data_IF_424728745438
#
_entry.id   IF_424728745438
#
_cell.length_a   1.000
_cell.length_b   1.000
_cell.length_c   1.000
_cell.angle_alpha   90.00
_cell.angle_beta   90.00
_cell.angle_gamma   90.00
#
_symmetry.space_group_name_H-M   'P 1'
#
loop_
_entity.id
_entity.type
_entity.pdbx_description
1 polymer ?
#
# COMPACT_ATOMS: atom_id res chain seq x y z
N UNK A 1 -1.27 16.87 21.31
CA UNK A 1 -0.94 15.95 21.44
C UNK A 1 -0.98 14.54 20.68
N UNK A 2 0.00 14.09 19.06
CA UNK A 2 -0.53 13.25 18.42
C UNK A 2 -1.30 12.09 18.83
N UNK A 3 -2.60 11.76 18.01
CA UNK A 3 -3.37 10.44 18.57
C UNK A 3 -2.96 9.08 18.00
N UNK A 4 -1.65 8.81 17.96
CA UNK A 4 -0.84 7.60 17.55
C UNK A 4 -0.64 7.01 18.41
N UNK A 5 -0.99 5.63 18.23
CA UNK A 5 -0.37 4.48 19.46
C UNK A 5 1.27 4.34 18.90
N UNK A 6 2.09 4.46 19.71
CA UNK A 6 3.53 4.48 19.84
C UNK A 6 4.33 3.35 20.00
N UNK A 7 3.39 2.70 20.38
CA UNK A 7 3.77 1.13 21.18
C UNK A 7 4.11 0.18 20.25
N UNK A 8 4.46 0.52 18.96
CA UNK A 8 4.96 -0.39 17.46
C UNK A 8 5.68 0.26 16.75
N UNK A 9 6.23 -0.19 15.96
CA UNK A 9 7.03 0.66 14.62
C UNK A 9 6.32 1.11 14.19
N UNK A 10 5.37 0.58 13.12
CA UNK A 10 4.45 1.56 12.31
C UNK A 10 4.00 2.66 12.79
N UNK A 11 3.27 2.54 14.03
CA UNK A 11 2.33 3.53 14.57
C UNK A 11 3.64 5.01 14.81
N UNK A 12 4.79 4.96 15.31
CA UNK A 12 5.85 5.59 15.57
C UNK A 12 6.01 6.27 14.38
N UNK A 13 6.63 5.44 13.19
CA UNK A 13 7.20 5.57 12.16
C UNK A 13 5.93 7.52 11.13
N UNK A 14 4.64 6.68 11.62
CA UNK A 14 3.62 7.75 10.76
C UNK A 14 3.61 8.65 11.84
N UNK A 15 3.58 8.74 13.03
CA UNK A 15 3.88 10.00 13.98
C UNK A 15 4.70 10.39 13.85
N UNK A 16 5.84 10.47 13.41
CA UNK A 16 7.17 11.18 12.64
C UNK A 16 7.02 11.86 11.23
N UNK A 17 5.98 10.74 10.86
CA UNK A 17 6.19 11.74 9.60
C UNK A 17 5.11 12.77 9.64
N UNK A 18 3.63 12.42 10.02
CA UNK A 18 2.69 13.34 10.51
C UNK A 18 3.55 14.79 11.11
N UNK A 19 4.59 14.45 11.77
CA UNK A 19 5.31 15.63 12.79
C UNK A 19 5.86 16.67 12.18
N UNK A 20 6.68 15.93 11.22
CA UNK A 20 6.99 16.59 10.11
C UNK A 20 6.56 17.32 9.27
N UNK A 21 5.55 16.74 8.73
CA UNK A 21 4.47 17.05 7.98
C UNK A 21 3.77 18.69 8.32
N UNK A 22 3.37 18.66 9.90
CA UNK A 22 3.09 19.54 10.68
C UNK A 22 3.99 20.66 10.53
N UNK A 23 5.37 20.42 10.99
CA UNK A 23 6.57 21.47 11.53
C UNK A 23 6.37 22.04 9.59
N UNK A 24 6.30 21.70 8.82
CA UNK A 24 6.46 22.31 7.32
C UNK A 24 5.40 22.78 6.88
N UNK A 25 3.91 22.55 7.58
CA UNK A 25 3.09 23.14 6.54
C UNK A 25 1.99 24.04 7.60
N UNK A 26 2.30 24.12 9.29
CA UNK A 26 1.61 25.07 10.06
C UNK A 26 2.68 25.98 10.87
N UNK A 27 1.77 26.52 11.64
CA UNK A 27 2.37 27.24 12.29
C UNK A 27 2.36 25.62 14.13
N UNK A 28 3.92 25.84 14.51
CA UNK A 28 3.46 24.99 15.64
C UNK A 28 4.46 25.67 17.12
N UNK A 29 3.50 25.77 18.04
CA UNK A 29 3.90 26.58 19.20
C UNK A 29 5.87 25.47 19.31
N UNK A 30 6.81 26.61 20.36
CA UNK A 30 7.60 26.00 20.20
C UNK A 30 7.57 25.04 21.45
N UNK A 31 6.86 25.42 22.42
CA UNK A 31 6.55 24.38 23.66
C UNK A 31 6.17 22.94 23.08
N UNK A 32 5.28 22.97 21.99
CA UNK A 32 4.71 21.32 21.32
C UNK A 32 5.62 21.02 20.14
N UNK A 33 6.52 21.95 19.31
CA UNK A 33 7.51 21.29 18.89
C UNK A 33 8.99 20.54 19.56
N UNK A 34 9.02 21.03 20.63
CA UNK A 34 10.04 20.09 21.30
C UNK A 34 9.55 19.20 22.32
N UNK A 35 8.22 19.79 22.90
CA UNK A 35 7.85 17.91 23.33
C UNK A 35 7.66 16.64 22.80
N UNK A 36 7.23 17.71 21.08
CA UNK A 36 6.80 15.86 20.38
C UNK A 36 8.18 15.57 19.98
N UNK A 37 9.38 16.54 19.55
CA UNK A 37 10.64 16.39 19.40
C UNK A 37 10.95 15.04 19.99
N UNK A 38 11.34 15.36 21.26
CA UNK A 38 11.71 14.51 22.41
C UNK A 38 11.00 13.45 22.59
N UNK A 39 9.69 13.07 22.96
CA UNK A 39 9.00 12.10 23.01
C UNK A 39 8.91 11.27 21.84
N UNK A 40 9.07 11.57 20.30
CA UNK A 40 9.17 10.95 19.49
C UNK A 40 10.56 10.44 19.01
N UNK A 41 11.44 11.30 19.07
CA UNK A 41 12.91 10.68 19.46
C UNK A 41 12.95 9.46 20.30
N UNK A 42 12.59 9.62 21.51
CA UNK A 42 12.92 8.67 22.86
C UNK A 42 12.13 7.30 22.13
N UNK A 43 10.70 7.17 21.92
CA UNK A 43 10.15 6.12 21.21
C UNK A 43 10.49 5.62 19.89
N UNK A 44 11.57 6.68 19.01
CA UNK A 44 12.26 6.47 17.69
C UNK A 44 13.34 5.55 17.66
N UNK A 45 14.48 5.75 18.65
CA UNK A 45 15.30 5.40 19.05
C UNK A 45 15.09 3.32 19.24
N UNK A 46 14.15 3.05 19.81
CA UNK A 46 13.40 1.55 20.20
C UNK A 46 13.55 0.97 18.75
N UNK A 47 13.07 1.62 17.98
CA UNK A 47 12.56 0.78 16.11
C UNK A 47 13.59 1.43 15.33
N UNK A 48 14.48 2.50 15.76
CA UNK A 48 14.86 2.50 14.43
C UNK A 48 16.06 1.73 13.94
N UNK A 49 15.76 1.48 12.75
CA UNK A 49 16.33 0.75 11.97
C UNK A 49 17.79 0.72 11.30
N UNK A 50 18.81 0.00 11.29
CA UNK A 50 19.96 0.71 10.83
C UNK A 50 19.78 -0.22 9.68
N UNK A 51 20.45 0.81 8.39
CA UNK A 51 20.56 -0.01 7.09
C UNK A 51 18.90 0.30 6.39
N UNK A 52 17.75 0.83 7.06
CA UNK A 52 16.25 0.89 6.70
C UNK A 52 16.53 2.55 5.47
N UNK A 53 15.55 1.91 4.64
CA UNK A 53 15.56 3.06 3.99
C UNK A 53 14.16 3.59 4.08
N UNK A 54 14.29 5.04 4.69
CA UNK A 54 13.63 5.91 5.78
C UNK A 54 12.90 6.42 3.96
N UNK A 55 11.79 7.43 4.47
CA UNK A 55 10.78 8.13 3.60
C UNK A 55 11.90 9.66 4.05
N UNK A 56 11.90 10.68 2.64
CA UNK A 56 12.20 11.69 3.34
C UNK A 56 11.61 12.72 4.70
N UNK A 57 10.35 12.74 4.77
CA UNK A 57 10.15 13.16 6.21
C UNK A 57 10.47 12.38 7.71
N UNK A 58 10.55 11.34 7.66
CA UNK A 58 11.99 10.58 8.28
C UNK A 58 13.49 11.11 8.28
N UNK A 59 14.10 11.12 7.32
CA UNK A 59 15.12 11.97 7.30
C UNK A 59 15.15 12.97 7.79
N UNK A 60 14.22 13.73 7.64
CA UNK A 60 14.53 15.16 8.33
C UNK A 60 14.20 15.19 9.71
N UNK A 61 13.57 14.24 9.90
CA UNK A 61 13.48 14.23 11.36
C UNK A 61 14.88 13.70 12.25
N UNK A 62 15.00 12.19 11.62
CA UNK A 62 16.87 11.67 11.69
C UNK A 62 17.41 12.97 12.19
N UNK A 63 17.74 13.83 10.84
CA UNK A 63 18.73 15.11 10.73
C UNK A 63 18.90 15.72 11.82
N UNK A 64 17.50 16.27 12.52
CA UNK A 64 17.15 16.82 13.93
C UNK A 64 17.74 16.20 14.81
N UNK A 65 17.51 14.88 15.27
CA UNK A 65 18.12 14.39 15.70
C UNK A 65 19.31 13.95 16.37
N UNK A 66 20.31 13.91 14.99
CA UNK A 66 21.32 13.55 15.03
C UNK A 66 22.16 15.17 15.40
N UNK A 67 21.33 16.16 14.80
CA UNK A 67 21.94 17.72 14.91
C UNK A 67 22.02 17.58 16.42
N UNK A 68 20.76 17.61 17.27
CA UNK A 68 20.83 17.53 18.68
C UNK A 68 21.55 16.56 19.84
N UNK A 69 21.87 15.43 19.02
CA UNK A 69 22.47 14.95 19.67
C UNK A 69 23.89 14.96 19.72
N UNK A 70 24.65 15.72 18.47
CA UNK A 70 26.01 16.44 18.32
C UNK A 70 26.16 17.51 19.03
N UNK A 71 25.30 18.20 19.79
CA UNK A 71 25.25 19.08 20.41
C UNK A 71 25.25 18.86 21.86
N UNK A 72 24.25 18.28 22.30
CA UNK A 72 23.85 18.10 23.46
C UNK A 72 25.01 17.57 24.62
N UNK A 73 26.34 17.29 24.43
CA UNK A 73 27.45 17.02 25.16
C UNK A 73 26.72 15.74 26.27
N UNK A 74 26.97 15.93 27.71
CA UNK A 74 26.54 14.82 28.21
C UNK A 74 24.87 15.02 28.89
N UNK A 75 24.14 16.35 28.74
CA UNK A 75 23.09 16.31 28.91
C UNK A 75 21.83 15.25 27.88
N UNK A 76 21.04 14.90 28.88
CA UNK A 76 19.90 13.84 28.18
C UNK A 76 19.31 15.28 27.06
N UNK A 77 18.58 14.28 25.92
CA UNK A 77 17.89 15.01 24.76
C UNK A 77 17.04 16.00 26.04
N UNK A 78 15.90 15.40 26.61
CA UNK A 78 15.34 16.46 26.95
C UNK A 78 15.80 17.56 27.73
N UNK A 79 16.83 17.19 28.77
CA UNK A 79 17.88 18.37 28.99
C UNK A 79 18.15 19.43 28.58
N UNK A 80 19.02 19.09 26.98
CA UNK A 80 19.34 20.10 26.13
C UNK A 80 18.46 20.65 25.80
N UNK A 81 17.19 20.27 25.19
CA UNK A 81 15.97 21.06 24.23
C UNK A 81 15.62 22.14 25.21
N UNK A 82 15.21 21.41 26.75
CA UNK A 82 14.71 22.58 27.43
C UNK A 82 15.29 23.59 27.35
N UNK A 83 16.90 23.51 27.71
CA UNK A 83 17.88 24.31 27.27
C UNK A 83 17.58 25.28 26.47
N UNK A 84 17.17 25.29 25.12
CA UNK A 84 17.29 25.77 24.40
C UNK A 84 16.44 27.41 24.06
N UNK A 85 17.45 28.27 23.65
CA UNK A 85 16.98 29.69 23.10
C UNK A 85 16.16 29.79 21.88
N UNK A 86 15.36 30.73 22.16
CA UNK A 86 14.31 30.71 20.67
C UNK A 86 14.84 30.29 19.19
N UNK A 87 16.22 31.42 19.27
CA UNK A 87 17.53 31.18 18.13
C UNK A 87 17.81 29.83 17.64
N UNK A 88 18.13 28.50 19.08
CA UNK A 88 18.40 27.14 18.37
C UNK A 88 17.23 26.68 18.28
N UNK A 89 15.73 27.13 18.50
CA UNK A 89 14.82 26.14 18.22
C UNK A 89 14.69 26.75 16.87
N UNK A 90 15.05 27.80 16.66
CA UNK A 90 15.09 28.34 14.98
C UNK A 90 15.52 27.38 14.36
N UNK A 91 16.98 27.29 14.41
CA UNK A 91 18.11 26.59 13.98
C UNK A 91 17.63 25.11 13.46
N UNK A 92 17.00 24.44 14.69
CA UNK A 92 16.60 23.16 14.64
C UNK A 92 15.31 22.83 13.53
N UNK A 93 14.28 24.18 13.77
CA UNK A 93 13.39 24.18 12.01
C UNK A 93 13.92 24.70 10.91
N UNK A 94 14.89 25.22 11.16
CA UNK A 94 15.27 25.49 9.80
C UNK A 94 16.29 23.98 8.50
N UNK A 95 16.59 23.21 9.55
CA UNK A 95 16.98 22.21 9.57
C UNK A 95 16.02 20.87 8.85
N UNK A 96 14.46 21.25 9.45
CA UNK A 96 13.52 20.28 8.91
C UNK A 96 12.97 21.23 7.65
N UNK A 97 12.95 22.70 7.45
CA UNK A 97 12.44 23.14 6.58
C UNK A 97 13.97 23.02 4.82
N UNK A 98 15.35 22.38 5.25
CA UNK A 98 16.68 22.31 4.13
C UNK A 98 15.92 20.87 3.96
N UNK A 99 14.79 20.36 4.78
CA UNK A 99 14.21 18.88 3.85
C UNK A 99 13.23 19.28 2.96
N UNK A 100 12.41 19.97 3.11
CA UNK A 100 11.55 20.40 2.52
C UNK A 100 11.28 20.14 0.81
N UNK A 101 12.44 20.26 0.43
CA UNK A 101 12.47 19.92 -1.43
C UNK A 101 12.88 18.92 -1.42
N UNK A 102 13.61 17.62 -0.63
CA UNK A 102 13.31 16.04 -0.54
C UNK A 102 11.92 15.53 -0.11
N UNK A 103 11.01 16.09 0.22
CA UNK A 103 9.99 15.70 0.74
C UNK A 103 8.70 16.01 -0.67
N UNK A 104 9.20 17.25 -1.05
CA UNK A 104 8.45 17.54 -2.28
C UNK A 104 8.57 16.38 -3.70
N UNK A 105 9.91 16.29 -3.74
CA UNK A 105 10.11 15.59 -4.75
C UNK A 105 9.96 13.85 -4.41
N UNK A 106 10.57 13.00 -3.69
CA UNK A 106 9.67 12.08 -2.68
C UNK A 106 8.02 11.67 -3.42
N UNK A 107 7.33 12.38 -3.28
CA UNK A 107 5.81 12.90 -3.27
C UNK A 107 5.52 12.78 -4.89
N UNK A 108 6.53 13.81 -5.42
CA UNK A 108 6.19 13.81 -7.06
C UNK A 108 6.61 12.35 -7.70
N UNK A 109 7.71 11.84 -7.65
CA UNK A 109 8.32 10.53 -7.37
C UNK A 109 6.90 9.56 -7.00
N UNK A 110 6.50 9.05 -6.04
CA UNK A 110 5.78 8.56 -5.82
C UNK A 110 4.75 8.90 -6.94
N UNK A 111 4.46 10.09 -6.95
CA UNK A 111 3.07 9.90 -8.04
C UNK A 111 3.34 9.65 -9.19
N UNK A 112 4.26 9.50 -9.88
CA UNK A 112 5.03 9.35 -10.95
C UNK A 112 5.05 7.68 -11.03
N UNK A 113 5.69 7.14 -10.63
CA UNK A 113 5.58 5.85 -10.17
C UNK A 113 4.48 5.01 -9.40
N UNK A 114 3.50 5.29 -9.29
CA UNK A 114 2.30 4.90 -9.11
C UNK A 114 1.23 5.10 -10.27
N UNK A 115 1.04 6.59 -11.65
CA UNK A 115 0.79 6.49 -12.37
C UNK A 115 1.27 5.53 -13.34
N UNK A 116 2.65 4.59 -13.31
CA UNK A 116 2.87 3.99 -14.21
C UNK A 116 2.76 2.82 -14.04
N UNK A 117 2.86 2.62 -12.59
CA UNK A 117 2.41 1.26 -12.18
C UNK A 117 0.97 0.73 -12.27
N UNK A 118 -0.48 1.93 -12.45
CA UNK A 118 -1.35 1.88 -12.76
C UNK A 118 -2.08 1.49 -14.13
N UNK A 119 -1.33 2.12 -14.93
CA UNK A 119 -0.86 2.64 -16.74
C UNK A 119 -0.83 0.31 -16.80
N UNK A 120 0.32 0.04 -16.71
CA UNK A 120 1.16 -0.99 -16.69
C UNK A 120 -0.07 -2.34 -16.14
N UNK A 121 -0.47 -1.54 -14.69
CA UNK A 121 -1.61 -2.96 -14.66
C UNK A 121 -2.92 -3.37 -14.92
N UNK A 122 -3.48 -1.60 -15.68
CA UNK A 122 -4.53 -2.07 -16.54
C UNK A 122 -4.32 -2.49 -17.32
N UNK A 123 -3.33 -2.42 -18.13
CA UNK A 123 -2.89 -2.98 -19.47
C UNK A 123 -2.94 -4.52 -19.07
N UNK A 124 -2.39 -5.01 -17.98
CA UNK A 124 -2.24 -6.41 -17.78
C UNK A 124 -3.48 -7.28 -17.45
N UNK A 125 -4.59 -6.11 -16.88
CA UNK A 125 -5.85 -6.48 -16.33
C UNK A 125 -6.99 -6.48 -17.90
N UNK A 126 -7.09 -5.53 -18.65
CA UNK A 126 -6.95 -5.64 -20.27
C UNK A 126 -7.21 -6.73 -20.51
N UNK A 127 -5.81 -7.35 -21.11
CA UNK A 127 -5.09 -8.40 -21.80
C UNK A 127 -5.88 -9.77 -20.92
N UNK A 128 -5.82 -10.13 -20.16
CA UNK A 128 -6.37 -11.47 -19.62
C UNK A 128 -7.82 -11.41 -19.59
N UNK A 129 -9.01 -10.24 -19.51
CA UNK A 129 -9.87 -10.38 -19.43
C UNK A 129 -10.24 -10.46 -20.66
N UNK A 130 -10.05 -9.60 -21.52
CA UNK A 130 -10.39 -10.28 -23.17
C UNK A 130 -9.56 -11.15 -23.99
N UNK A 131 -8.69 -11.65 -23.11
CA UNK A 131 -8.52 -13.28 -23.95
C UNK A 131 -8.99 -14.67 -23.69
N UNK A 132 -9.61 -14.62 -22.24
CA UNK A 132 -10.08 -15.47 -22.08
C UNK A 132 -12.36 -15.34 -22.12
N UNK A 133 -12.72 -16.52 -21.72
CA UNK A 133 -14.21 -16.14 -21.95
C UNK A 133 -14.53 -15.37 -21.16
N UNK A 134 -14.15 -15.62 -19.72
CA UNK A 134 -14.23 -15.48 -17.96
C UNK A 134 -13.42 -15.49 -17.50
N UNK A 135 -13.10 -14.80 -16.49
CA UNK A 135 -12.49 -14.33 -15.96
C UNK A 135 -12.57 -14.52 -13.87
N UNK A 136 -12.27 -15.23 -13.20
CA UNK A 136 -12.67 -14.82 -11.72
C UNK A 136 -10.94 -14.20 -10.60
N UNK A 137 -11.75 -12.85 -10.30
CA UNK A 137 -11.53 -11.70 -9.91
C UNK A 137 -11.66 -12.27 -8.08
N UNK A 138 -10.82 -12.17 -7.24
CA UNK A 138 -10.83 -11.96 -5.86
C UNK A 138 -9.77 -11.20 -5.51
N UNK A 139 -10.77 -10.40 -4.61
CA UNK A 139 -9.32 -9.32 -3.69
C UNK A 139 -9.91 -9.48 -2.14
N UNK A 140 -8.22 -9.47 -1.74
CA UNK A 140 -8.74 -9.23 -0.29
C UNK A 140 -7.34 -7.90 0.23
N UNK A 141 -8.16 -7.76 1.58
CA UNK A 141 -6.86 -6.70 2.62
C UNK A 141 -6.46 -7.74 3.11
N UNK A 142 -4.66 -7.71 3.44
CA UNK A 142 -4.45 -8.53 4.38
C UNK A 142 -3.81 -7.41 5.20
N UNK A 143 -3.30 -7.76 6.67
CA UNK A 143 -3.18 -6.53 7.87
C UNK A 143 -2.85 -7.78 8.73
N UNK A 144 -2.88 -6.95 10.41
CA UNK A 144 -2.32 -7.97 11.60
C UNK A 144 -3.74 -7.34 12.29
N UNK A 145 -3.99 -8.79 12.82
CA UNK A 145 -4.67 -8.17 14.75
C UNK A 145 -3.90 -6.95 15.35
N UNK A 146 -4.18 -6.52 15.84
CA UNK A 146 -3.94 -5.07 16.84
C UNK A 146 -3.01 -5.64 17.91
N UNK A 147 -3.47 -6.64 18.68
CA UNK A 147 -2.55 -7.67 19.34
C UNK A 147 -1.25 -7.73 19.05
N UNK A 148 -1.20 -7.88 17.39
CA UNK A 148 -0.09 -8.09 17.13
C UNK A 148 1.09 -7.06 16.50
N UNK A 149 0.54 -5.83 16.76
CA UNK A 149 0.98 -4.44 16.15
C UNK A 149 2.50 -4.45 16.76
N UNK A 150 2.22 -4.90 17.94
CA UNK A 150 4.35 -4.60 18.55
C UNK A 150 5.15 -5.28 18.04
N UNK A 151 5.03 -6.60 17.55
CA UNK A 151 5.88 -7.40 16.85
C UNK A 151 5.93 -7.44 15.67
N UNK A 152 5.11 -6.96 14.69
CA UNK A 152 5.18 -6.24 13.38
C UNK A 152 6.44 -5.25 12.64
N UNK A 153 7.54 -5.55 12.66
CA UNK A 153 8.73 -4.53 12.38
C UNK A 153 8.83 -4.45 10.97
N UNK A 154 9.16 -3.50 9.98
CA UNK A 154 9.56 -3.92 8.71
C UNK A 154 10.33 -5.35 8.38
N UNK A 155 10.85 -5.59 9.31
CA UNK A 155 11.90 -7.17 8.75
C UNK A 155 10.59 -8.07 8.75
N UNK A 156 10.09 -8.01 9.72
CA UNK A 156 9.22 -9.29 10.06
C UNK A 156 7.75 -8.96 8.91
N UNK A 157 7.31 -7.88 8.11
CA UNK A 157 6.82 -7.44 7.14
C UNK A 157 7.76 -7.68 6.20
N UNK A 158 8.74 -7.62 6.12
CA UNK A 158 9.31 -7.57 4.75
C UNK A 158 9.50 -9.93 4.51
N UNK A 159 9.11 -10.26 5.36
CA UNK A 159 9.84 -11.58 5.50
C UNK A 159 8.25 -11.97 5.21
N UNK A 160 7.27 -11.86 5.97
CA UNK A 160 5.81 -12.18 5.23
C UNK A 160 5.79 -11.98 3.75
N UNK A 161 5.90 -10.77 3.20
CA UNK A 161 5.64 -10.37 2.18
C UNK A 161 6.45 -11.10 1.19
N UNK A 162 7.69 -11.26 1.26
CA UNK A 162 8.77 -12.81 0.43
C UNK A 162 8.11 -13.97 0.44
N UNK A 163 7.75 -14.29 1.55
CA UNK A 163 6.96 -15.56 1.82
C UNK A 163 5.53 -15.47 0.95
N UNK A 164 4.77 -13.85 0.86
CA UNK A 164 3.77 -14.40 0.14
C UNK A 164 3.59 -14.27 -1.71
N UNK A 165 4.78 -13.56 -1.34
CA UNK A 165 5.44 -13.40 -3.47
C UNK A 165 6.29 -14.70 -3.97
N UNK A 166 6.51 -15.62 -2.86
CA UNK A 166 7.13 -17.33 -3.00
C UNK A 166 5.67 -17.78 -3.62
N UNK A 167 4.64 -17.97 -3.01
CA UNK A 167 3.67 -18.69 -2.57
C UNK A 167 2.53 -18.06 -4.07
N UNK A 168 2.87 -16.73 -4.40
CA UNK A 168 2.31 -16.20 -5.42
C UNK A 168 3.15 -16.38 -6.94
N UNK A 169 3.82 -17.04 -6.88
CA UNK A 169 5.26 -17.42 -7.95
C UNK A 169 4.81 -18.91 -7.53
N UNK A 170 4.68 -19.63 -7.02
CA UNK A 170 4.64 -21.15 -7.17
C UNK A 170 2.85 -22.15 -7.34
N UNK A 171 2.43 -20.56 -7.33
CA UNK A 171 0.86 -20.87 -8.21
C UNK A 171 0.13 -22.69 -7.35
N UNK A 172 0.95 -22.34 -6.34
CA UNK A 172 -0.22 -24.12 -5.94
C UNK A 172 -1.00 -23.65 -4.74
N UNK A 173 -1.68 -24.96 -4.09
CA UNK A 173 -2.81 -24.69 -3.23
C UNK A 173 -4.42 -23.50 -3.82
N UNK A 174 -3.82 -22.38 -2.93
CA UNK A 174 -4.92 -21.35 -3.14
C UNK A 174 -4.51 -20.35 -4.77
N UNK A 175 -3.39 -20.70 -4.64
CA UNK A 175 -2.78 -19.88 -5.87
C UNK A 175 -2.86 -20.59 -7.18
N UNK A 176 -3.58 -21.77 -7.22
CA UNK A 176 -3.52 -22.85 -8.13
C UNK A 176 -4.33 -22.03 -9.45
N UNK A 177 -3.81 -22.24 -10.70
CA UNK A 177 -4.36 -21.89 -11.70
C UNK A 177 -4.50 -20.19 -12.10
N UNK A 178 -4.18 -19.62 -11.08
CA UNK A 178 -3.96 -17.77 -11.05
C UNK A 178 -3.55 -17.67 -12.59
N UNK A 179 -3.77 -17.02 -13.23
CA UNK A 179 -3.06 -16.01 -14.49
C UNK A 179 -2.14 -14.88 -14.13
N UNK A 180 -2.80 -13.87 -13.42
CA UNK A 180 -1.96 -12.58 -12.94
C UNK A 180 -2.31 -12.14 -11.52
N UNK A 181 -1.85 -11.20 -11.24
CA UNK A 181 -2.59 -10.44 -9.85
C UNK A 181 -1.41 -9.58 -9.31
N UNK A 182 -2.27 -8.53 -9.20
CA UNK A 182 -1.85 -7.18 -8.29
C UNK A 182 -1.48 -7.56 -7.08
N UNK A 183 -0.74 -6.96 -6.31
CA UNK A 183 -0.25 -6.96 -4.72
C UNK A 183 0.86 -5.11 -4.51
N UNK A 184 -0.22 -4.44 -3.90
CA UNK A 184 0.43 -2.81 -3.00
C UNK A 184 0.51 -3.35 -1.77
N UNK A 185 1.77 -2.87 -1.53
CA UNK A 185 2.04 -2.73 0.15
C UNK A 185 2.18 -0.86 0.33
N UNK A 186 1.25 -1.22 1.58
CA UNK A 186 0.94 0.41 1.81
C UNK A 186 1.11 0.50 3.47
N UNK A 187 1.34 1.16 4.16
CA UNK A 187 1.70 1.66 5.44
C UNK A 187 0.45 2.93 6.05
N UNK A 188 -0.51 2.42 6.60
CA UNK A 188 -1.90 3.25 7.38
C UNK A 188 -1.32 3.46 8.60
N UNK A 189 -1.94 5.08 9.23
CA UNK A 189 -2.04 5.13 10.50
C UNK A 189 -2.39 4.46 11.52
N UNK A 190 -3.44 3.63 11.28
CA UNK A 190 -4.57 2.86 12.03
C UNK A 190 -3.45 0.91 12.26
N UNK A 191 -3.56 0.94 10.86
CA UNK A 191 -3.13 -0.73 10.44
C UNK A 191 -1.84 -0.91 10.26
N UNK A 192 -0.90 0.00 10.37
CA UNK A 192 0.33 -0.23 10.19
C UNK A 192 0.46 -0.79 9.13
N UNK A 193 1.72 -1.49 8.92
CA UNK A 193 1.97 -2.25 7.38
C UNK A 193 0.66 -3.36 6.77
N UNK A 194 0.61 -3.21 5.70
CA UNK A 194 -0.41 -3.62 5.10
C UNK A 194 -0.38 -4.32 3.60
N UNK A 195 -1.18 -5.06 2.64
CA UNK A 195 -1.15 -5.64 1.85
C UNK A 195 -2.20 -5.66 0.96
N UNK A 196 -2.49 -5.26 0.13
CA UNK A 196 -3.96 -5.32 -0.73
C UNK A 196 -3.40 -6.40 -2.07
N UNK A 197 -4.51 -7.14 -2.34
CA UNK A 197 -3.91 -8.16 -2.80
C UNK A 197 -5.43 -8.49 -4.22
N UNK A 198 -4.95 -8.38 -5.44
CA UNK A 198 -6.26 -8.60 -6.33
C UNK A 198 -5.41 -9.83 -7.13
N UNK A 199 -6.41 -10.70 -7.17
CA UNK A 199 -5.55 -12.42 -7.95
C UNK A 199 -6.93 -12.15 -8.87
N UNK A 200 -6.47 -13.11 -10.31
CA UNK A 200 -7.17 -13.03 -11.34
C UNK A 200 -6.47 -14.65 -11.69
N UNK A 201 -7.77 -15.23 -11.40
CA UNK A 201 -8.01 -17.04 -12.33
C UNK A 201 -8.96 -17.23 -13.21
N UNK A 202 -8.59 -18.50 -13.78
CA UNK A 202 -9.25 -18.83 -14.81
C UNK A 202 -10.36 -19.88 -14.43
N UNK A 203 -11.94 -18.78 -14.71
CA UNK A 203 -12.93 -19.40 -14.17
C UNK A 203 -13.57 -20.13 -15.22
N UNK A 204 -12.66 -21.48 -15.78
CA UNK A 204 -12.87 -22.30 -16.43
C UNK A 204 -12.19 -23.84 -15.39
N UNK A 205 -11.82 -23.22 -14.43
CA UNK A 205 -11.28 -24.41 -13.68
C UNK A 205 -11.29 -23.80 -12.51
N UNK A 206 -11.85 -22.77 -12.12
CA UNK A 206 -11.77 -22.12 -10.80
C UNK A 206 -13.10 -21.30 -9.99
N UNK A 207 -13.85 -21.44 -9.50
CA UNK A 207 -15.18 -21.38 -9.25
C UNK A 207 -15.17 -20.21 -7.48
N UNK A 208 -16.31 -20.03 -6.76
CA UNK A 208 -16.35 -19.34 -5.86
C UNK A 208 -15.36 -18.19 -5.18
N UNK A 209 -15.15 -17.26 -5.92
CA UNK A 209 -14.98 -16.25 -5.34
C UNK A 209 -14.38 -15.65 -3.95
N UNK A 210 -15.63 -16.17 -3.24
CA UNK A 210 -15.88 -15.51 -1.77
C UNK A 210 -14.92 -17.18 -1.38
N UNK A 211 -14.90 -18.16 -1.47
CA UNK A 211 -13.92 -19.70 -1.10
C UNK A 211 -12.92 -18.99 -1.21
N UNK A 212 -11.90 -18.64 -2.45
CA UNK A 212 -10.72 -18.19 -2.69
C UNK A 212 -10.53 -17.52 -1.90
N UNK A 213 -10.96 -15.78 -1.68
CA UNK A 213 -11.10 -14.96 -1.04
C UNK A 213 -10.26 -15.27 0.88
N UNK A 214 -11.38 -16.32 1.47
CA UNK A 214 -10.80 -17.22 2.70
C UNK A 214 -10.22 -17.61 2.66
N UNK A 215 -9.43 -18.32 1.70
CA UNK A 215 -8.27 -19.30 1.40
C UNK A 215 -7.14 -18.45 1.61
N UNK A 216 -7.09 -17.27 0.75
CA UNK A 216 -5.94 -16.60 0.61
C UNK A 216 -5.47 -15.50 2.12
N UNK A 217 -6.55 -15.37 2.70
CA UNK A 217 -6.55 -14.70 3.94
C UNK A 217 -5.94 -16.27 5.80
N UNK A 218 -6.48 -17.37 4.80
CA UNK A 218 -5.92 -18.53 5.99
C UNK A 218 -4.48 -18.46 5.32
N UNK A 219 -4.05 -18.56 3.94
CA UNK A 219 -2.72 -18.13 3.44
C UNK A 219 -1.87 -17.34 4.42
N UNK A 220 -2.42 -16.04 4.14
CA UNK A 220 -1.79 -15.10 5.12
C UNK A 220 -1.73 -15.21 6.68
N UNK A 221 -2.28 -16.12 7.04
CA UNK A 221 -2.63 -16.51 8.18
C UNK A 221 -1.35 -17.21 9.09
N UNK A 222 -1.22 -18.07 7.77
CA UNK A 222 -0.31 -19.44 8.41
C UNK A 222 0.95 -18.76 7.78
N UNK A 223 1.53 -17.93 6.97
CA UNK A 223 2.72 -16.95 6.96
C UNK A 223 2.90 -16.28 8.19
N UNK A 224 1.94 -15.39 8.75
CA UNK A 224 2.02 -14.50 9.59
C UNK A 224 2.60 -15.66 10.82
N UNK A 225 2.06 -16.19 11.02
CA UNK A 225 2.39 -17.16 11.99
C UNK A 225 3.63 -18.13 12.23
N UNK A 226 3.91 -18.37 11.07
CA UNK A 226 5.55 -18.97 10.49
C UNK A 226 6.35 -18.65 10.93
N UNK A 227 6.22 -17.00 10.48
CA UNK A 227 7.31 -16.32 10.40
C UNK A 227 7.35 -14.77 11.25
N UNK A 228 6.85 -15.29 12.42
CA UNK A 228 6.97 -13.96 13.53
C UNK A 228 6.24 -14.19 14.62
N UNK A 229 5.15 -15.14 14.32
CA UNK A 229 4.00 -15.68 15.86
C UNK A 229 3.19 -14.36 15.74
N UNK A 230 2.88 -14.23 14.74
CA UNK A 230 2.30 -12.97 14.50
C UNK A 230 0.30 -13.32 14.10
N UNK A 231 -0.84 -12.68 14.45
CA UNK A 231 -1.90 -12.96 14.23
C UNK A 231 -2.43 -12.22 13.10
N UNK A 232 -2.08 -13.09 11.55
CA UNK A 232 -2.23 -12.37 10.28
C UNK A 232 -4.41 -12.07 10.00
N UNK A 233 -4.56 -11.25 9.91
CA UNK A 233 -6.32 -10.73 9.48
C UNK A 233 -6.56 -10.71 8.33
N UNK A 234 -7.68 -10.49 7.81
CA UNK A 234 -8.05 -9.86 6.45
C UNK A 234 -9.54 -10.13 6.47
N UNK A 235 -9.63 -8.94 4.97
CA UNK A 235 -10.57 -8.91 4.50
C UNK A 235 -11.19 -9.01 3.32
N UNK A 236 -12.38 -10.08 3.10
CA UNK A 236 -12.41 -10.67 2.03
C UNK A 236 -13.23 -9.54 0.86
N UNK A 237 -13.09 -8.47 -0.07
CA UNK A 237 -14.16 -7.68 -0.95
C UNK A 237 -15.15 -8.96 -1.54
N UNK A 238 -15.05 -9.80 -1.94
CA UNK A 238 -15.54 -10.60 -2.72
C UNK A 238 -17.13 -11.13 -1.37
N UNK A 239 -16.67 -10.34 -0.51
CA UNK A 239 -17.71 -11.12 0.19
C UNK A 239 -19.21 -10.13 0.49
N UNK A 240 -18.71 -8.46 0.24
CA UNK A 240 -19.70 -7.86 0.23
C UNK A 240 -20.26 -7.48 -1.38
N UNK A 241 -20.52 -8.77 -2.21
CA UNK A 241 -20.91 -8.18 -3.74
C UNK A 241 -22.36 -7.43 -3.95
N UNK A 242 -22.79 -7.82 -2.91
CA UNK A 242 -24.41 -7.18 -2.55
C UNK A 242 -24.63 -5.23 -3.16
N UNK A 243 -23.55 -5.07 -1.86
CA UNK A 243 -23.46 -3.43 -2.23
C UNK A 243 -23.04 -3.17 -3.44
N UNK A 244 -22.27 -3.96 -4.06
CA UNK A 244 -21.52 -3.06 -5.01
C UNK A 244 -22.62 -3.63 -6.93
N UNK A 245 -23.37 -4.71 -6.38
CA UNK A 245 -24.36 -4.94 -7.28
C UNK A 245 -25.29 -3.69 -7.47
N UNK A 246 -25.77 -3.35 -5.94
CA UNK A 246 -26.84 -2.54 -5.95
C UNK A 246 -26.26 -1.01 -6.42
N UNK A 247 -25.02 -0.62 -6.42
CA UNK A 247 -24.15 0.70 -6.86
C UNK A 247 -23.94 0.64 -8.62
N UNK A 248 -24.18 -0.61 -9.17
CA UNK A 248 -23.73 -0.64 -10.40
C UNK A 248 -22.28 -0.83 -10.68
N UNK A 249 -21.71 -0.67 -9.53
CA UNK A 249 -19.85 -0.89 -9.44
C UNK A 249 -19.16 -2.31 -9.19
N UNK A 250 -20.23 -3.44 -9.39
CA UNK A 250 -19.18 -5.29 -9.34
C UNK A 250 -18.04 -4.92 -9.97
N UNK A 251 -17.16 -5.21 -9.99
CA UNK A 251 -16.36 -5.49 -10.77
C UNK A 251 -14.93 -6.82 -9.80
N UNK A 252 -15.76 -7.52 -9.09
CA UNK A 252 -14.89 -8.26 -8.22
C UNK A 252 -16.21 -9.92 -8.56
N UNK A 253 -15.94 -10.81 -8.51
CA UNK A 253 -15.62 -12.13 -8.90
C UNK A 253 -16.03 -12.76 -10.27
N UNK A 254 -17.21 -13.20 -10.89
CA UNK A 254 -16.61 -13.69 -12.09
C UNK A 254 -17.02 -12.75 -13.19
N UNK A 255 -15.92 -12.16 -14.29
CA UNK A 255 -15.90 -11.23 -15.24
C UNK A 255 -16.23 -12.17 -16.32
N UNK A 256 -17.26 -11.79 -17.60
CA UNK A 256 -17.14 -11.92 -18.78
C UNK A 256 -16.58 -11.06 -19.62
N UNK A 257 -15.91 -11.96 -20.64
CA UNK A 257 -15.54 -10.50 -21.45
C UNK A 257 -16.66 -10.34 -22.26
N UNK A 258 -17.50 -10.50 -22.40
CA UNK A 258 -18.61 -10.25 -22.82
C UNK A 258 -19.32 -8.94 -22.83
N UNK A 259 -19.19 -8.46 -21.03
CA UNK A 259 -19.79 -7.52 -20.80
C UNK A 259 -19.57 -6.26 -20.30
N UNK A 260 -19.25 -5.40 -21.42
CA UNK A 260 -18.49 -4.04 -20.99
C UNK A 260 -18.67 -3.44 -19.72
N UNK A 261 -19.74 -3.47 -19.13
CA UNK A 261 -19.79 -2.83 -17.87
C UNK A 261 -18.42 -4.03 -16.65
N UNK A 262 -18.88 -5.27 -16.64
CA UNK A 262 -18.49 -6.29 -15.66
C UNK A 262 -16.59 -5.70 -15.91
N UNK A 263 -16.09 -5.42 -17.22
CA UNK A 263 -15.07 -5.23 -17.86
C UNK A 263 -14.20 -3.83 -17.21
N UNK A 264 -15.11 -2.71 -17.29
CA UNK A 264 -15.05 -1.22 -17.01
C UNK A 264 -15.13 -1.55 -15.14
N UNK A 265 -16.25 -1.98 -14.51
CA UNK A 265 -15.77 -2.39 -13.23
C UNK A 265 -14.64 -2.94 -12.66
N UNK A 266 -14.42 -3.95 -13.22
CA UNK A 266 -12.67 -4.66 -12.91
C UNK A 266 -11.83 -3.86 -13.01
N UNK A 267 -11.88 -3.20 -14.37
CA UNK A 267 -10.47 -1.83 -14.50
C UNK A 267 -10.32 -1.26 -13.44
N UNK A 268 -11.49 -0.70 -12.98
CA UNK A 268 -11.79 0.43 -11.55
C UNK A 268 -11.15 -0.24 -10.03
N UNK A 269 -11.58 -1.06 -10.17
CA UNK A 269 -10.67 -2.37 -8.81
C UNK A 269 -9.39 -2.53 -8.98
N UNK A 270 -9.03 -2.30 -10.11
CA UNK A 270 -7.55 -3.01 -10.54
C UNK A 270 -7.00 -1.09 -10.21
N UNK A 271 -7.50 -0.32 -10.57
CA UNK A 271 -7.32 1.07 -10.83
C UNK A 271 -6.87 1.35 -9.00
N UNK A 272 -7.63 1.25 -8.16
CA UNK A 272 -8.17 1.78 -6.85
C UNK A 272 -7.12 0.75 -5.92
N UNK A 273 -6.71 -0.34 -6.60
CA UNK A 273 -4.89 -0.93 -5.91
C UNK A 273 -4.14 -0.22 -6.23
N UNK A 274 -3.97 0.89 -7.04
CA UNK A 274 -2.68 1.79 -7.13
C UNK A 274 -2.94 3.43 -7.64
N UNK A 275 -3.48 4.01 -6.71
CA UNK A 275 -3.89 5.39 -6.79
C UNK A 275 -2.34 6.13 -6.76
N UNK A 276 -2.10 7.03 -7.31
CA UNK A 276 -1.43 8.25 -7.07
C UNK A 276 -1.88 9.13 -5.85
N UNK A 277 -3.04 9.30 -5.75
CA UNK A 277 -3.60 10.30 -4.49
C UNK A 277 -3.75 9.48 -2.84
N UNK A 278 -3.11 8.00 -2.94
CA UNK A 278 -2.74 7.43 -1.90
C UNK A 278 -1.35 7.74 -0.86
N UNK A 279 -0.93 9.24 -1.03
CA UNK A 279 0.06 9.25 -0.74
C UNK A 279 0.06 9.39 0.93
N UNK A 280 -0.70 9.25 1.62
CA UNK A 280 -0.86 8.85 3.12
C UNK A 280 -0.44 7.52 3.10
N UNK A 281 -0.95 6.47 2.56
CA UNK A 281 -0.57 5.19 2.89
C UNK A 281 0.78 4.57 2.32
N UNK A 282 1.71 5.88 1.65
CA UNK A 282 3.17 5.14 1.52
C UNK A 282 3.84 4.37 2.29
N UNK A 283 4.67 3.37 1.75
CA UNK A 283 5.59 2.72 2.59
C UNK A 283 6.65 4.06 2.87
N UNK A 284 6.99 4.22 4.36
CA UNK A 284 7.79 5.61 4.94
C UNK A 284 9.00 4.84 5.49
N UNK A 285 8.98 3.05 5.41
CA UNK A 285 10.50 2.59 5.43
C UNK A 285 10.17 1.05 4.81
N UNK A 286 11.42 0.87 4.55
CA UNK A 286 11.65 -0.23 3.32
C UNK A 286 13.02 -0.39 3.50
N UNK A 287 12.93 -2.15 3.61
CA UNK A 287 14.51 -2.99 3.41
C UNK A 287 14.74 -3.64 1.60
N UNK A 288 15.26 -2.29 1.27
CA UNK A 288 16.01 -3.01 -0.05
C UNK A 288 14.85 -3.49 -1.13
N UNK A 289 13.35 -3.63 -0.45
CA UNK A 289 12.15 -3.72 -1.80
C UNK A 289 11.78 -2.43 -2.42
N UNK A 290 12.75 -2.47 -3.63
CA UNK A 290 12.44 -1.55 -4.60
C UNK A 290 11.07 -1.25 -5.04
N UNK A 291 10.28 -2.41 -4.87
CA UNK A 291 8.66 -2.31 -5.53
C UNK A 291 7.21 -2.04 -4.79
N UNK A 292 7.02 -1.26 -3.79
CA UNK A 292 5.96 -1.30 -3.17
C UNK A 292 4.36 -1.77 -4.05
N UNK A 293 4.37 -2.26 -5.67
CA UNK A 293 3.48 -2.95 -6.45
C UNK A 293 4.13 -3.68 -6.91
N UNK A 294 3.83 -4.89 -6.83
CA UNK A 294 3.89 -6.16 -7.57
C UNK A 294 2.65 -6.65 -8.59
N UNK A 295 3.50 -6.87 -9.65
CA UNK A 295 1.98 -7.33 -10.86
C UNK A 295 2.75 -9.10 -11.29
N UNK A 296 1.71 -9.72 -11.43
CA UNK A 296 2.16 -11.21 -12.71
C UNK A 296 1.95 -10.41 -13.69
N UNK A 297 2.95 -11.77 -14.13
CA UNK A 297 2.96 -11.95 -15.66
C UNK A 297 2.01 -12.67 -16.78
N UNK A 298 1.08 -12.15 -17.31
CA UNK A 298 0.15 -12.86 -18.40
C UNK A 298 0.82 -13.21 -19.62
N UNK A 299 0.59 -14.66 -19.67
CA UNK A 299 0.82 -14.84 -20.90
C UNK A 299 -0.35 -14.97 -21.86
N UNK A 300 -0.72 -13.95 -22.93
CA UNK A 300 -1.63 -14.39 -24.02
C UNK A 300 -1.73 -16.18 -24.44
N UNK A 301 -2.88 -16.66 -24.62
CA UNK A 301 -3.28 -18.34 -25.28
C UNK A 301 -2.86 -17.88 -26.48
N UNK A 302 -2.82 -16.95 -27.23
CA UNK A 302 -2.45 -16.63 -28.61
C UNK A 302 -3.50 -16.69 -29.79
N UNK A 303 -4.84 -16.84 -29.27
CA UNK A 303 -5.71 -16.93 -30.13
C UNK A 303 -6.41 -15.24 -30.24
N UNK A 304 -6.48 -14.82 -31.85
CA UNK A 304 -6.91 -13.08 -31.67
C UNK A 304 -7.98 -12.76 -31.17
N UNK A 305 -8.53 -12.57 -30.03
CA UNK A 305 -9.33 -12.18 -29.36
C UNK A 305 -10.24 -10.98 -29.09
N UNK A 306 -8.77 -9.80 -28.77
CA UNK A 306 -8.91 -8.63 -29.16
C UNK A 306 -9.84 -8.03 -30.46
N UNK A 307 -9.65 -8.48 -31.83
CA UNK A 307 -10.39 -7.99 -33.11
C UNK A 307 -11.85 -8.16 -32.65
N UNK A 308 -11.93 -9.40 -32.44
CA UNK A 308 -13.70 -9.73 -32.12
C UNK A 308 -14.24 -8.85 -31.41
N UNK A 309 -13.86 -8.67 -29.83
CA UNK A 309 -13.96 -7.88 -28.69
C UNK A 309 -14.01 -6.42 -29.55
N UNK A 310 -13.42 -5.80 -30.20
CA UNK A 310 -13.02 -4.57 -30.89
C UNK A 310 -14.00 -4.03 -31.80
N UNK A 311 -14.67 -4.87 -32.50
CA UNK A 311 -15.73 -5.30 -34.04
C UNK A 311 -17.23 -5.22 -32.74
N UNK A 312 -17.25 -6.36 -31.94
CA UNK A 312 -18.36 -5.96 -31.32
C UNK A 312 -18.99 -4.96 -30.15
N UNK A 313 -17.86 -3.79 -29.75
CA UNK A 313 -17.88 -2.60 -28.87
C UNK A 313 -18.38 -1.76 -30.62
N UNK A 314 -17.63 -1.57 -31.72
CA UNK A 314 -18.06 -0.98 -32.44
C UNK A 314 -19.25 -1.04 -33.30
N UNK A 315 -20.08 -2.45 -32.91
CA UNK A 315 -20.70 -2.69 -34.00
C UNK A 315 -22.12 -2.37 -32.38
N UNK A 316 -22.09 -2.49 -31.31
CA UNK A 316 -23.00 -1.79 -30.20
C UNK A 316 -23.13 0.00 -30.39
N UNK A 317 -22.01 0.52 -30.98
CA UNK A 317 -21.92 2.03 -30.72
C UNK A 317 -22.48 2.01 -32.12
N UNK A 318 -22.65 1.22 -33.35
CA UNK A 318 -23.46 1.92 -34.24
C UNK A 318 -24.90 1.72 -34.58
N UNK A 319 -25.27 0.55 -33.60
CA UNK A 319 -27.00 0.32 -33.50
C UNK A 319 -27.28 0.86 -32.15
N UNK A 320 -26.53 1.85 -31.66
CA UNK A 320 -26.97 3.17 -30.55
C UNK A 320 -27.39 4.08 -31.33
N UNK A 321 -26.83 4.37 -32.58
CA UNK A 321 -26.56 5.85 -33.31
C UNK A 321 -27.87 5.39 -34.46
N UNK A 322 -27.71 4.27 -34.77
CA UNK A 322 -29.55 3.96 -35.25
C UNK A 322 -31.03 4.13 -35.17
N UNK A 323 -30.82 3.62 -33.45
CA UNK A 323 -31.45 3.99 -32.93
C UNK A 323 -32.28 4.82 -32.20
N UNK A 324 -31.63 6.37 -32.22
CA UNK A 324 -31.66 7.62 -32.31
C UNK A 324 -32.27 8.66 -33.51
N UNK A 325 -32.42 7.77 -34.84
CA UNK A 325 -33.44 9.08 -35.87
C UNK A 325 -34.55 8.19 -35.89
#
# INVERSE_FOLDING_TARGET
>A
MFPFNLDHQAGVIYAIHTFVDICLNFDMPNEDFMFNLERLWYVFEKFKREGGEYAASIRAFIAVTEYVNSQRGMLSFGEYLSGLSMGEIKNLRQILHAHRGFVLEEIEKYRNQEEDNQKSFLAEMNNVIVDRSSVLIVRVDLSYAVESLSAVTIDVFDLHIQSLRRALKDKNGCFKHLLTFGLALEHGATKGFHAHLMLVYNSSKIQKDVYYGFEIINKWREIAMTNGGCTGIGFNVNWDKKKYQKKGTLGVGEISRDSAVQHANALRVAEYLVRPEKYNQMMLIKLGVKNTFTKGKYKPHGRMYQTHYKQKQLGCSAINLAAED
#
